data_IF_632062779015
#
_entry.id   IF_632062779015
#
_cell.length_a   1.000
_cell.length_b   1.000
_cell.length_c   1.000
_cell.angle_alpha   90.00
_cell.angle_beta   90.00
_cell.angle_gamma   90.00
#
_symmetry.space_group_name_H-M   'P 1'
#
loop_
_entity.id
_entity.type
_entity.pdbx_description
1 polymer ?
#
# COMPACT_ATOMS: atom_id res chain seq x y z
N UNK A 1 25.97 -46.41 -3.77
CA UNK A 1 24.79 -46.38 -4.29
C UNK A 1 23.45 -45.84 -2.95
N UNK A 2 23.36 -45.97 -1.50
CA UNK A 2 21.80 -46.09 -0.66
C UNK A 2 22.61 -44.03 0.17
N UNK A 3 23.61 -43.89 -0.15
CA UNK A 3 23.73 -42.87 0.34
C UNK A 3 23.86 -41.73 -0.62
N UNK A 4 23.92 -41.78 -1.92
CA UNK A 4 23.85 -40.94 -3.03
C UNK A 4 22.35 -40.97 -3.34
N UNK A 5 21.65 -41.58 -3.57
CA UNK A 5 20.44 -41.49 -3.70
C UNK A 5 19.72 -41.12 -2.36
N UNK A 6 20.08 -40.87 -1.29
CA UNK A 6 19.71 -39.76 0.13
C UNK A 6 20.34 -38.64 -0.48
N UNK A 7 20.98 -38.15 -1.07
CA UNK A 7 21.99 -37.09 -1.43
C UNK A 7 20.99 -36.77 -2.51
N UNK A 8 20.88 -37.28 -3.49
CA UNK A 8 19.64 -36.57 -4.82
C UNK A 8 18.32 -36.31 -4.13
N UNK A 9 18.09 -37.20 -3.69
CA UNK A 9 16.30 -37.01 -2.84
C UNK A 9 16.35 -35.64 -2.03
N UNK A 10 17.15 -35.40 -1.29
CA UNK A 10 17.51 -34.07 -0.38
C UNK A 10 17.62 -32.87 -1.25
N UNK A 11 18.41 -32.69 -2.99
CA UNK A 11 18.92 -31.58 -3.39
C UNK A 11 17.13 -31.95 -4.28
N UNK A 12 16.96 -32.70 -4.85
CA UNK A 12 15.32 -32.38 -5.13
C UNK A 12 14.05 -31.38 -4.22
N UNK A 13 14.67 -31.70 -2.82
CA UNK A 13 13.58 -31.39 -1.68
C UNK A 13 14.34 -29.95 -1.80
N UNK A 14 15.78 -29.60 -1.87
CA UNK A 14 15.90 -28.10 -1.47
C UNK A 14 15.57 -27.03 -3.02
N UNK A 15 15.83 -27.90 -4.24
CA UNK A 15 15.33 -26.95 -5.50
C UNK A 15 14.36 -26.96 -5.53
N UNK A 16 13.18 -27.51 -5.17
CA UNK A 16 11.84 -27.71 -5.18
C UNK A 16 11.71 -26.28 -3.84
N UNK A 17 11.67 -26.66 -3.02
CA UNK A 17 11.75 -24.88 -1.74
C UNK A 17 12.26 -23.91 -2.30
N UNK A 18 13.83 -23.81 -3.26
CA UNK A 18 14.14 -22.97 -4.22
C UNK A 18 13.32 -21.98 -4.69
N UNK A 19 12.76 -22.99 -5.78
CA UNK A 19 11.58 -22.58 -6.60
C UNK A 19 10.73 -21.96 -6.47
N UNK A 20 9.72 -22.87 -5.40
CA UNK A 20 8.32 -21.65 -4.47
C UNK A 20 8.94 -20.38 -3.84
N UNK A 21 10.50 -20.08 -3.42
CA UNK A 21 10.97 -18.67 -2.73
C UNK A 21 10.56 -18.10 -3.51
N UNK A 22 11.34 -18.62 -4.79
CA UNK A 22 11.93 -16.99 -6.03
C UNK A 22 10.26 -17.01 -6.45
N UNK A 23 9.05 -17.77 -6.70
CA UNK A 23 8.16 -17.45 -7.20
C UNK A 23 7.36 -16.43 -6.47
N UNK A 24 7.33 -16.62 -5.18
CA UNK A 24 6.55 -16.21 -3.79
C UNK A 24 7.29 -14.73 -3.73
N UNK A 25 8.35 -14.41 -4.01
CA UNK A 25 9.32 -13.35 -3.92
C UNK A 25 8.87 -12.36 -5.06
N UNK A 26 8.91 -12.90 -6.24
CA UNK A 26 8.85 -11.86 -7.28
C UNK A 26 7.44 -11.99 -7.20
N UNK A 27 6.29 -12.11 -6.78
CA UNK A 27 4.98 -11.87 -6.76
C UNK A 27 4.89 -10.86 -5.87
N UNK A 28 5.55 -10.83 -4.79
CA UNK A 28 5.94 -9.75 -3.60
C UNK A 28 6.62 -8.15 -4.48
N UNK A 29 7.57 -8.99 -5.09
CA UNK A 29 8.29 -7.85 -6.53
C UNK A 29 7.59 -6.93 -6.84
N UNK A 30 6.29 -7.28 -7.59
CA UNK A 30 5.03 -7.27 -8.92
C UNK A 30 3.74 -6.51 -7.35
N UNK A 31 3.98 -7.02 -6.63
CA UNK A 31 2.70 -5.93 -5.61
C UNK A 31 3.11 -4.43 -5.22
N UNK A 32 4.97 -4.45 -4.90
CA UNK A 32 5.74 -3.89 -4.51
C UNK A 32 5.66 -2.81 -5.37
N UNK A 33 6.19 -2.77 -6.52
CA UNK A 33 5.72 -1.81 -7.68
C UNK A 33 4.68 -1.45 -8.21
N UNK A 34 3.60 -2.64 -8.37
CA UNK A 34 2.16 -2.04 -8.41
C UNK A 34 1.90 -0.59 -7.54
N UNK A 35 2.08 -0.61 -5.98
CA UNK A 35 1.92 -0.02 -5.28
C UNK A 35 2.91 0.92 -4.97
N UNK A 36 3.74 0.71 -5.53
CA UNK A 36 5.04 2.31 -5.73
C UNK A 36 4.05 3.39 -6.94
N UNK A 37 3.97 2.33 -7.97
CA UNK A 37 3.42 3.12 -9.03
C UNK A 37 2.05 4.11 -8.79
N UNK A 38 0.83 3.24 -8.30
CA UNK A 38 -0.22 3.99 -7.39
C UNK A 38 0.44 4.80 -6.36
N UNK A 39 0.72 4.95 -5.74
CA UNK A 39 1.58 5.51 -4.32
C UNK A 39 1.62 7.03 -5.66
N UNK A 40 2.43 6.94 -6.09
CA UNK A 40 3.30 7.80 -7.47
C UNK A 40 2.08 8.58 -8.16
N UNK A 41 1.65 7.27 -9.14
CA UNK A 41 0.62 8.58 -9.96
C UNK A 41 -0.51 9.51 -9.04
N UNK A 42 -0.69 9.03 -7.33
CA UNK A 42 -1.36 9.91 -6.71
C UNK A 42 -0.89 10.92 -6.38
N UNK A 43 0.66 10.38 -6.20
CA UNK A 43 1.40 12.11 -5.54
C UNK A 43 1.57 12.52 -6.97
N UNK A 44 1.63 12.67 -7.73
CA UNK A 44 1.66 13.78 -9.22
C UNK A 44 0.64 13.89 -9.80
N UNK A 45 -0.78 13.51 -9.37
CA UNK A 45 -2.09 13.80 -10.29
C UNK A 45 -2.11 15.34 -8.32
N UNK A 46 -1.82 14.75 -7.41
CA UNK A 46 -1.35 16.41 -6.77
C UNK A 46 -0.74 17.21 -7.46
N UNK A 47 0.19 17.44 -7.71
CA UNK A 47 1.35 18.15 -8.11
C UNK A 47 0.87 18.80 -9.36
N UNK A 48 0.04 18.06 -10.23
CA UNK A 48 -0.65 19.19 -11.40
C UNK A 48 -1.87 19.61 -11.52
N UNK A 49 -2.91 18.78 -11.03
CA UNK A 49 -4.46 18.42 -11.18
C UNK A 49 -5.24 19.01 -9.62
N UNK A 50 -4.20 18.63 -8.61
CA UNK A 50 -5.39 19.00 -7.41
C UNK A 50 -5.14 20.35 -6.54
N UNK A 51 -3.49 21.10 -7.06
CA UNK A 51 -2.82 21.82 -6.23
C UNK A 51 -3.72 23.78 -6.02
N UNK A 52 -4.62 23.47 -7.37
CA UNK A 52 -5.39 24.69 -7.84
C UNK A 52 -6.70 24.52 -7.47
N UNK A 53 -7.27 23.34 -7.57
CA UNK A 53 -8.83 22.72 -7.41
C UNK A 53 -8.72 22.79 -5.82
N UNK A 54 -8.63 22.31 -5.30
CA UNK A 54 -9.23 21.91 -3.33
C UNK A 54 -8.13 22.45 -2.62
N UNK A 55 -8.04 23.84 -2.46
CA UNK A 55 -6.99 24.55 -1.65
C UNK A 55 -7.81 24.57 -0.13
N UNK A 56 -8.49 23.56 0.16
CA UNK A 56 -9.01 23.54 1.79
C UNK A 56 -9.72 22.53 1.93
N UNK A 57 -9.29 22.00 3.53
CA UNK A 57 -9.96 20.80 3.59
C UNK A 57 -8.79 19.66 3.50
N UNK A 58 -9.47 18.99 2.11
CA UNK A 58 -9.10 17.34 1.69
C UNK A 58 -8.14 17.07 1.58
N UNK A 59 -6.97 17.61 1.87
CA UNK A 59 -5.45 17.46 1.16
C UNK A 59 -4.76 16.45 2.02
N UNK A 60 -4.95 17.07 3.29
CA UNK A 60 -4.11 15.80 3.93
C UNK A 60 -4.32 14.17 4.36
N UNK A 61 -6.03 14.24 4.24
CA UNK A 61 -5.96 12.61 4.30
C UNK A 61 -5.99 11.78 2.81
N UNK A 62 -5.32 12.30 1.82
CA UNK A 62 -4.65 11.85 0.18
C UNK A 62 -3.84 11.49 0.41
N UNK A 63 -2.96 13.00 0.83
CA UNK A 63 -1.55 13.15 1.09
C UNK A 63 -1.09 11.75 2.00
N UNK A 64 -1.49 11.67 3.15
CA UNK A 64 -1.23 10.65 3.62
C UNK A 64 -1.53 9.48 3.37
N UNK A 65 -2.24 8.84 2.84
CA UNK A 65 -2.53 7.70 1.97
C UNK A 65 -1.78 7.54 0.85
N UNK A 66 -1.23 8.71 0.05
CA UNK A 66 -0.45 8.39 -0.78
C UNK A 66 1.14 8.14 -0.10
N UNK A 67 1.63 8.70 0.96
CA UNK A 67 3.04 8.49 1.22
C UNK A 67 2.79 6.89 2.11
N UNK A 68 2.00 6.70 2.49
CA UNK A 68 1.72 5.50 3.23
C UNK A 68 1.87 4.40 2.50
N UNK A 69 1.22 4.49 0.96
CA UNK A 69 1.27 3.49 -0.07
C UNK A 69 2.73 3.73 -0.81
N UNK A 70 3.48 4.62 -0.53
CA UNK A 70 4.50 5.08 -1.84
C UNK A 70 6.31 4.38 -0.27
N UNK A 71 5.41 4.86 1.12
CA UNK A 71 6.18 3.48 1.84
C UNK A 71 6.24 2.76 1.86
N UNK A 72 4.91 1.98 2.26
CA UNK A 72 4.80 0.54 1.72
C UNK A 72 4.92 -0.07 0.85
N UNK A 73 4.56 0.28 -0.07
CA UNK A 73 5.75 -0.25 -1.71
C UNK A 73 7.11 -0.45 -1.26
N UNK A 74 7.65 0.71 -0.99
CA UNK A 74 8.80 0.93 -1.08
C UNK A 74 9.44 -0.35 -0.08
N UNK A 75 9.08 -0.23 0.93
CA UNK A 75 9.86 -1.55 1.84
C UNK A 75 9.24 -2.88 0.98
N UNK A 76 8.52 -3.37 0.28
CA UNK A 76 8.02 -4.54 -0.26
C UNK A 76 8.63 -4.64 -1.70
N UNK A 77 9.19 -3.91 -2.14
CA UNK A 77 10.02 -3.19 -3.27
C UNK A 77 11.31 -4.02 -2.54
N UNK A 78 11.40 -3.17 -1.82
CA UNK A 78 12.94 -3.35 -0.87
C UNK A 78 13.61 -4.75 -0.73
N UNK A 79 12.09 -5.00 0.50
CA UNK A 79 12.41 -6.78 0.91
C UNK A 79 12.64 -7.57 -0.35
N UNK A 80 12.04 -7.47 -1.69
CA UNK A 80 11.84 -8.47 -2.20
C UNK A 80 12.85 -8.34 -3.12
N UNK A 81 13.26 -7.10 -3.52
CA UNK A 81 14.96 -6.87 -4.08
C UNK A 81 16.11 -7.99 -3.15
N UNK A 82 15.95 -7.41 -2.03
CA UNK A 82 16.96 -8.44 -0.96
C UNK A 82 16.76 -9.90 -0.95
N UNK A 83 15.76 -10.34 -1.15
CA UNK A 83 15.10 -11.65 -1.41
C UNK A 83 15.30 -12.51 -3.05
N UNK A 84 15.77 -11.82 -3.46
CA UNK A 84 16.29 -12.00 -5.13
C UNK A 84 17.54 -12.16 -5.26
N UNK A 85 18.46 -11.02 -3.97
CA UNK A 85 19.80 -10.90 -3.97
C UNK A 85 20.20 -12.23 -3.19
N UNK A 86 19.61 -12.60 -2.24
CA UNK A 86 20.03 -13.61 -1.25
C UNK A 86 20.28 -14.80 -1.71
N UNK A 87 19.38 -15.08 -3.05
CA UNK A 87 19.30 -16.12 -3.68
C UNK A 87 20.16 -16.12 -5.09
N UNK A 88 20.61 -14.94 -5.43
CA UNK A 88 21.56 -14.82 -6.51
C UNK A 88 23.42 -14.90 -5.78
N UNK A 89 23.49 -14.12 -4.61
CA UNK A 89 24.86 -14.01 -3.72
C UNK A 89 25.07 -15.27 -2.94
N UNK A 90 23.88 -16.23 -2.51
CA UNK A 90 24.64 -17.77 -2.45
C UNK A 90 24.77 -17.61 -0.58
N UNK A 91 24.45 -16.45 -0.46
CA UNK A 91 25.18 -15.87 0.84
C UNK A 91 24.17 -16.50 2.59
N UNK A 92 24.04 -18.10 2.37
CA UNK A 92 23.07 -18.43 3.71
C UNK A 92 22.66 -17.61 4.76
N UNK A 93 23.64 -17.11 5.29
CA UNK A 93 23.61 -16.31 6.69
C UNK A 93 22.83 -15.50 6.69
N UNK A 94 22.94 -14.68 5.00
CA UNK A 94 21.88 -12.93 5.12
C UNK A 94 20.73 -13.80 4.56
N UNK A 95 20.12 -14.65 3.71
CA UNK A 95 19.27 -15.14 3.30
C UNK A 95 18.08 -15.09 4.54
N UNK A 96 19.13 -16.10 5.24
CA UNK A 96 18.37 -16.78 6.39
C UNK A 96 17.87 -15.44 7.25
N UNK A 97 19.00 -14.66 8.13
CA UNK A 97 18.56 -13.37 8.69
C UNK A 97 17.44 -12.98 8.17
N UNK A 98 17.47 -12.54 6.66
CA UNK A 98 15.96 -11.58 6.03
C UNK A 98 14.96 -12.68 6.24
N UNK A 99 14.51 -14.07 5.97
CA UNK A 99 13.58 -15.10 6.06
C UNK A 99 13.13 -14.57 7.40
N UNK A 100 13.77 -14.61 8.56
CA UNK A 100 13.34 -14.59 10.02
C UNK A 100 12.37 -13.61 10.11
N UNK A 101 13.49 -12.08 9.68
CA UNK A 101 13.27 -11.07 10.00
C UNK A 101 11.92 -10.79 9.56
N UNK A 102 11.47 -11.43 8.24
CA UNK A 102 9.86 -11.14 7.35
C UNK A 102 9.31 -12.26 8.31
N UNK A 103 9.45 -13.49 9.02
CA UNK A 103 8.58 -13.86 9.61
C UNK A 103 8.15 -13.07 10.77
N UNK A 104 8.97 -12.68 11.46
CA UNK A 104 9.09 -11.89 12.42
C UNK A 104 7.59 -10.50 12.30
N UNK A 105 7.50 -10.33 10.82
CA UNK A 105 7.05 -8.55 10.97
C UNK A 105 5.55 -9.50 10.19
N UNK A 106 5.65 -10.62 9.60
CA UNK A 106 4.38 -11.37 9.69
C UNK A 106 3.82 -11.84 11.48
N UNK A 107 4.22 -11.95 11.99
CA UNK A 107 3.69 -12.22 13.03
C UNK A 107 3.41 -11.64 13.92
N UNK A 108 3.79 -10.17 13.55
CA UNK A 108 3.27 -8.96 14.45
C UNK A 108 1.98 -8.30 13.43
N UNK A 109 1.78 -8.88 11.90
CA UNK A 109 0.94 -8.57 10.80
C UNK A 109 -0.32 -9.28 11.57
N UNK A 110 -0.17 -10.11 11.71
CA UNK A 110 -1.21 -11.70 12.43
C UNK A 110 -1.86 -10.53 13.33
N UNK A 111 -1.08 -10.40 14.33
CA UNK A 111 -1.32 -10.14 15.54
C UNK A 111 -1.96 -8.64 16.02
N UNK A 112 -1.93 -7.73 15.01
CA UNK A 112 -2.62 -6.69 14.44
C UNK A 112 -4.05 -7.24 13.96
N UNK A 113 -3.67 -7.78 12.81
CA UNK A 113 -5.11 -8.08 11.74
C UNK A 113 -5.76 -8.76 12.85
N UNK A 114 -5.56 -9.64 13.67
CA UNK A 114 -6.21 -10.15 14.92
C UNK A 114 -7.09 -9.26 15.50
N UNK A 115 -6.29 -8.34 16.28
CA UNK A 115 -6.61 -7.39 17.05
C UNK A 115 -7.86 -6.62 16.32
N UNK A 116 -7.92 -5.98 15.16
CA UNK A 116 -8.38 -5.11 14.30
C UNK A 116 -9.55 -5.63 14.01
N UNK A 117 -9.99 -6.98 14.27
CA UNK A 117 -10.85 -8.61 14.04
C UNK A 117 -11.87 -8.03 15.11
N UNK A 118 -10.92 -8.62 15.95
CA UNK A 118 -11.77 -7.97 18.01
C UNK A 118 -12.44 -7.14 17.54
N UNK A 119 -11.63 -5.74 17.39
CA UNK A 119 -12.02 -4.90 17.98
C UNK A 119 -12.88 -3.63 16.76
N UNK A 120 -13.88 -4.69 16.25
CA UNK A 120 -13.98 -4.32 14.49
C UNK A 120 -15.19 -2.72 14.42
N UNK A 121 -15.84 -3.03 15.85
CA UNK A 121 -16.72 -2.21 15.83
C UNK A 121 -16.04 -0.99 16.35
N UNK A 122 -14.95 -1.01 17.31
CA UNK A 122 -14.65 0.84 17.41
C UNK A 122 -13.91 0.79 16.25
N UNK A 123 -13.43 0.25 15.52
CA UNK A 123 -12.38 0.52 14.44
C UNK A 123 -13.34 0.92 13.61
N UNK A 124 -14.87 0.46 13.49
CA UNK A 124 -16.29 1.18 12.63
C UNK A 124 -16.41 2.33 12.53
N UNK A 125 -16.29 2.63 13.94
CA UNK A 125 -16.81 3.60 14.60
C UNK A 125 -16.05 4.77 14.34
N UNK A 126 -14.73 4.28 14.80
CA UNK A 126 -13.76 5.86 14.07
C UNK A 126 -13.33 5.73 13.05
N UNK A 127 -13.57 4.99 12.00
CA UNK A 127 -13.52 5.13 10.56
C UNK A 127 -14.81 5.56 9.98
N UNK A 128 -16.17 5.60 10.57
CA UNK A 128 -16.55 6.33 10.03
C UNK A 128 -16.83 7.67 10.79
N UNK A 129 -16.38 8.05 12.11
CA UNK A 129 -16.66 9.56 12.51
C UNK A 129 -15.32 10.30 11.52
N UNK A 130 -14.41 9.67 10.84
CA UNK A 130 -13.61 10.62 10.04
C UNK A 130 -13.76 10.20 8.91
N UNK A 131 -14.76 9.25 8.41
CA UNK A 131 -15.24 9.70 6.84
C UNK A 131 -16.32 10.54 6.99
N UNK A 132 -17.07 10.69 8.05
CA UNK A 132 -17.97 11.55 8.06
C UNK A 132 -17.76 13.18 8.41
N UNK A 133 -16.80 12.94 9.41
CA UNK A 133 -15.63 14.70 8.97
C UNK A 133 -15.27 15.10 7.68
N UNK A 134 -14.76 13.81 7.00
CA UNK A 134 -14.22 14.05 5.46
C UNK A 134 -15.45 14.62 4.78
N UNK A 135 -16.31 13.73 4.50
CA UNK A 135 -17.87 13.96 3.84
C UNK A 135 -18.26 15.55 4.47
N UNK A 136 -17.81 15.83 5.35
CA UNK A 136 -18.65 17.34 6.14
C UNK A 136 -17.86 18.36 5.71
N UNK A 137 -16.39 18.02 5.67
CA UNK A 137 -15.61 19.10 5.62
C UNK A 137 -16.01 19.70 3.46
N UNK A 138 -15.92 18.06 2.84
CA UNK A 138 -16.18 18.35 1.25
C UNK A 138 -17.74 18.59 1.13
N UNK A 139 -18.61 18.59 1.96
CA UNK A 139 -19.99 19.06 1.52
C UNK A 139 -19.93 20.65 1.84
N UNK A 140 -19.43 21.11 3.05
CA UNK A 140 -19.31 22.77 3.24
C UNK A 140 -18.36 23.48 2.29
N UNK A 141 -16.94 22.90 1.97
CA UNK A 141 -16.54 23.64 1.31
C UNK A 141 -17.36 23.61 -0.48
N UNK A 142 -18.05 22.57 -0.95
CA UNK A 142 -18.54 22.21 -2.07
C UNK A 142 -19.93 23.76 -2.18
N UNK A 143 -20.60 23.84 -1.14
CA UNK A 143 -21.70 24.77 -1.11
C UNK A 143 -21.42 26.19 -1.24
N UNK A 144 -19.82 26.33 -0.25
CA UNK A 144 -19.09 27.89 -0.32
C UNK A 144 -18.85 28.44 -1.99
N UNK A 145 -18.18 27.14 -2.79
CA UNK A 145 -18.05 27.84 -4.17
C UNK A 145 -18.68 27.90 -4.99
N UNK A 146 -20.03 27.46 -4.83
CA UNK A 146 -21.34 26.83 -5.90
C UNK A 146 -22.23 28.61 -6.02
N UNK A 147 -22.47 29.32 -4.68
CA UNK A 147 -22.95 30.88 -4.80
C UNK A 147 -22.74 31.41 -5.88
N UNK A 148 -21.89 31.73 -6.41
CA UNK A 148 -21.55 32.25 -7.54
C UNK A 148 -22.31 32.16 -8.48
N UNK A 149 -21.81 31.14 -8.85
CA UNK A 149 -22.23 30.11 -10.05
C UNK A 149 -23.82 29.86 -10.63
N UNK A 150 -24.48 29.85 -9.28
CA UNK A 150 -25.86 30.05 -9.41
C UNK A 150 -26.30 31.16 -10.01
N UNK A 151 -25.34 31.92 -9.07
CA UNK A 151 -26.38 33.82 -9.04
C UNK A 151 -25.85 34.74 -10.66
N UNK A 152 -24.54 34.23 -11.15
CA UNK A 152 -24.75 34.21 -12.73
C UNK A 152 -25.67 33.80 -13.79
N UNK A 153 -25.81 32.53 -13.49
CA UNK A 153 -26.73 31.79 -14.28
C UNK A 153 -28.12 32.61 -14.10
N UNK A 154 -28.63 32.66 -12.95
CA UNK A 154 -29.60 33.53 -12.79
C UNK A 154 -30.14 34.97 -13.18
N UNK A 155 -28.81 35.61 -13.35
CA UNK A 155 -28.79 36.53 -13.72
C UNK A 155 -28.78 37.10 -15.24
N UNK A 156 -28.27 36.02 -15.80
CA UNK A 156 -27.97 35.58 -17.30
C UNK A 156 -29.87 35.44 -18.01
N UNK A 157 -30.59 34.43 -17.24
CA UNK A 157 -31.30 33.78 -17.41
C UNK A 157 -32.54 34.75 -17.19
N UNK A 158 -32.80 35.72 -16.70
CA UNK A 158 -33.81 36.18 -16.03
C UNK A 158 -33.23 38.00 -17.32
N UNK A 159 -32.82 38.27 -18.15
CA UNK A 159 -32.13 39.44 -18.90
C UNK A 159 -32.36 39.37 -20.03
N UNK A 160 -32.99 38.25 -20.31
CA UNK A 160 -33.69 37.52 -22.09
C UNK A 160 -34.97 37.44 -21.62
#
# INVERSE_FOLDING_TARGET
FKTENRRMKIRHKILNQKYYLNVFNGFFLALGLMLLTFGLWLSCDRNNLFSVLFSSGENQLVAYISRMLLGVGSVIAFTSAMGFLGIVKEIKCLLVTYVSFQILVFVTQMAISVLIFIKKEEVHNQWNNRIDEVISEYGNESLAEQEPVWNVLNAVQHNV
#
